data_IF_485351071675
#
_entry.id   IF_485351071675
#
_cell.length_a   1.000
_cell.length_b   1.000
_cell.length_c   1.000
_cell.angle_alpha   90.00
_cell.angle_beta   90.00
_cell.angle_gamma   90.00
#
_symmetry.space_group_name_H-M   'P 1'
#
loop_
_entity.id
_entity.type
_entity.pdbx_description
1 polymer ?
#
# COMPACT_ATOMS: atom_id res chain seq x y z
N UNK A 1 -38.11 10.81 16.13
CA UNK A 1 -36.56 11.28 15.12
C UNK A 1 -36.07 10.30 14.70
N UNK A 2 -35.89 10.17 13.30
CA UNK A 2 -34.85 9.41 12.60
C UNK A 2 -33.74 9.75 13.21
N UNK A 3 -32.58 8.69 12.92
CA UNK A 3 -31.25 8.99 12.89
C UNK A 3 -30.36 8.86 11.73
N UNK A 4 -29.47 9.77 11.63
CA UNK A 4 -28.52 10.16 10.45
C UNK A 4 -27.21 10.42 10.71
N UNK A 5 -26.59 9.79 9.79
CA UNK A 5 -24.81 9.70 9.78
C UNK A 5 -24.22 10.19 8.36
N UNK A 6 -23.86 11.11 8.15
CA UNK A 6 -23.47 11.73 7.09
C UNK A 6 -24.80 11.88 5.81
N UNK A 7 -25.76 12.19 5.85
CA UNK A 7 -27.18 12.78 5.35
C UNK A 7 -27.41 11.32 4.70
N UNK A 8 -27.05 10.08 5.30
CA UNK A 8 -27.78 8.51 5.29
C UNK A 8 -28.37 8.02 6.73
N UNK A 9 -29.71 7.74 6.35
CA UNK A 9 -30.96 7.35 7.65
C UNK A 9 -30.02 6.16 8.20
N UNK A 10 -29.76 5.98 9.28
CA UNK A 10 -29.64 4.88 10.39
C UNK A 10 -30.83 3.96 10.08
N UNK A 11 -31.46 2.72 9.75
CA UNK A 11 -32.47 2.43 9.93
C UNK A 11 -32.19 1.28 11.82
N UNK A 12 -32.14 2.46 12.69
CA UNK A 12 -32.45 1.86 13.69
C UNK A 12 -33.72 1.06 14.76
N UNK A 13 -34.19 0.06 14.87
CA UNK A 13 -34.63 -1.23 14.95
C UNK A 13 -35.10 -0.23 16.82
N UNK A 14 -34.59 0.15 17.35
CA UNK A 14 -34.81 0.15 18.81
C UNK A 14 -34.58 1.65 19.10
N UNK A 15 -35.58 2.56 18.51
CA UNK A 15 -34.76 4.07 18.74
C UNK A 15 -34.56 4.38 20.36
N UNK A 16 -35.46 4.08 21.48
CA UNK A 16 -35.33 4.08 22.59
C UNK A 16 -34.13 3.37 23.40
N UNK A 17 -33.37 2.56 22.81
CA UNK A 17 -31.82 2.02 23.58
C UNK A 17 -30.87 2.33 22.46
N UNK A 18 -30.96 2.86 21.42
CA UNK A 18 -29.83 3.21 20.67
C UNK A 18 -29.37 3.90 21.12
N UNK A 19 -27.74 4.28 21.07
CA UNK A 19 -26.54 4.76 21.27
C UNK A 19 -25.57 4.49 20.30
N UNK A 20 -24.76 5.36 20.33
CA UNK A 20 -23.68 5.67 19.69
C UNK A 20 -22.37 5.11 20.61
N UNK A 21 -21.28 4.36 20.12
CA UNK A 21 -20.12 3.89 20.86
C UNK A 21 -19.21 4.56 21.05
N UNK A 22 -18.59 4.38 22.25
CA UNK A 22 -17.35 5.49 22.42
C UNK A 22 -16.33 4.53 22.54
N UNK A 23 -15.03 5.06 22.05
CA UNK A 23 -13.81 4.69 22.59
C UNK A 23 -13.21 4.42 23.67
N UNK A 24 -11.92 4.16 24.08
CA UNK A 24 -11.64 4.33 25.28
C UNK A 24 -11.23 5.54 26.01
N UNK A 25 -10.77 6.73 25.45
CA UNK A 25 -10.91 7.90 25.66
C UNK A 25 -11.90 8.82 25.71
N UNK A 26 -13.24 8.08 25.23
CA UNK A 26 -14.77 8.52 25.52
C UNK A 26 -14.91 9.39 24.35
N UNK A 27 -14.54 8.67 23.22
CA UNK A 27 -14.70 9.69 21.61
C UNK A 27 -15.42 9.40 21.26
N UNK A 28 -16.64 9.56 20.67
CA UNK A 28 -17.67 8.15 19.83
C UNK A 28 -17.00 8.15 18.21
N UNK A 29 -17.38 6.82 18.47
CA UNK A 29 -16.60 5.83 17.35
C UNK A 29 -17.59 5.36 16.29
N UNK A 30 -16.82 4.75 15.22
CA UNK A 30 -18.38 4.93 13.74
C UNK A 30 -19.03 3.74 14.33
N UNK A 31 -19.00 2.93 15.40
CA UNK A 31 -20.04 2.15 15.88
C UNK A 31 -21.64 2.86 16.55
N UNK A 32 -22.54 1.96 16.72
CA UNK A 32 -23.89 2.09 17.59
C UNK A 32 -24.14 0.61 17.66
N UNK A 33 -25.25 0.64 18.82
CA UNK A 33 -26.47 -0.39 19.25
C UNK A 33 -27.52 0.10 19.21
N UNK A 34 -28.01 -0.89 19.24
CA UNK A 34 -29.75 -0.88 20.20
C UNK A 34 -30.01 -2.52 20.81
N UNK A 35 -30.53 -2.81 21.44
CA UNK A 35 -30.84 -3.86 22.11
C UNK A 35 -31.32 -4.91 21.23
N UNK A 36 -31.18 -4.75 19.74
CA UNK A 36 -31.14 -6.18 18.89
C UNK A 36 -30.07 -5.80 17.68
N UNK A 37 -29.56 -4.64 17.25
CA UNK A 37 -28.71 -4.68 16.09
C UNK A 37 -27.84 -3.98 16.42
N UNK A 38 -26.43 -4.33 15.97
CA UNK A 38 -24.89 -3.53 16.14
C UNK A 38 -25.48 -2.58 14.55
N UNK A 39 -24.90 -1.61 14.60
CA UNK A 39 -24.61 -0.35 13.66
C UNK A 39 -23.16 0.10 13.18
N UNK A 40 -22.98 -0.09 11.65
CA UNK A 40 -21.99 0.66 11.71
C UNK A 40 -22.45 1.93 10.36
N UNK A 41 -22.10 3.15 11.30
CA UNK A 41 -23.01 4.23 10.74
C UNK A 41 -22.46 4.71 9.39
N UNK A 42 -22.00 3.77 8.25
CA UNK A 42 -22.08 4.14 7.02
C UNK A 42 -23.90 3.81 6.47
N UNK A 43 -24.27 3.36 7.60
CA UNK A 43 -25.87 2.39 7.13
C UNK A 43 -25.89 1.06 7.37
N UNK A 44 -24.57 0.29 7.80
CA UNK A 44 -24.97 -1.02 7.46
C UNK A 44 -25.56 -1.38 8.84
N UNK A 45 -26.26 -2.46 9.19
CA UNK A 45 -27.14 -2.97 9.86
C UNK A 45 -26.37 -4.31 10.65
N UNK A 46 -26.52 -5.03 11.80
CA UNK A 46 -25.56 -6.05 12.26
C UNK A 46 -26.79 -6.72 12.95
N UNK A 47 -27.73 -7.58 12.12
CA UNK A 47 -28.61 -8.53 13.13
C UNK A 47 -28.09 -9.58 14.12
N UNK A 48 -28.55 -9.68 15.37
CA UNK A 48 -28.66 -10.41 16.21
C UNK A 48 -26.97 -10.51 16.85
N UNK A 49 -26.37 -9.44 17.39
CA UNK A 49 -25.55 -9.09 18.31
C UNK A 49 -25.78 -9.47 19.39
N UNK A 50 -24.41 -10.12 20.32
CA UNK A 50 -24.44 -9.67 21.98
C UNK A 50 -24.46 -8.68 22.07
N UNK A 51 -25.84 -7.87 23.00
CA UNK A 51 -26.27 -6.28 23.07
C UNK A 51 -24.29 -6.24 24.20
N UNK A 52 -24.92 -7.36 25.17
CA UNK A 52 -24.20 -7.14 26.59
C UNK A 52 -22.75 -6.97 26.35
N UNK A 53 -22.25 -7.57 25.42
CA UNK A 53 -20.66 -7.54 24.96
C UNK A 53 -20.39 -6.91 24.00
N UNK A 54 -21.10 -6.27 22.75
CA UNK A 54 -20.67 -5.60 21.82
C UNK A 54 -20.18 -3.87 22.30
N UNK A 55 -19.20 -4.05 21.30
CA UNK A 55 -18.07 -2.73 21.69
C UNK A 55 -17.53 -2.68 20.04
N UNK A 56 -16.38 -1.68 19.85
CA UNK A 56 -15.86 -0.86 19.29
C UNK A 56 -14.35 -2.02 19.59
N UNK A 57 -13.58 -2.28 18.82
CA UNK A 57 -12.11 -2.29 19.22
C UNK A 57 -11.48 -1.00 19.02
N UNK A 58 -10.68 -0.94 20.06
CA UNK A 58 -9.77 0.12 19.77
C UNK A 58 -8.50 0.05 18.87
N UNK A 59 -8.40 1.24 18.54
CA UNK A 59 -7.51 1.11 17.42
C UNK A 59 -5.95 1.40 18.34
N UNK A 60 -4.98 1.05 18.46
CA UNK A 60 -3.53 0.92 18.55
C UNK A 60 -3.28 2.58 18.99
N UNK A 61 -2.89 3.32 19.91
CA UNK A 61 -2.50 4.83 20.02
C UNK A 61 -2.56 6.40 19.00
N UNK A 62 -2.00 5.63 17.90
CA UNK A 62 -2.30 6.88 16.71
C UNK A 62 -3.14 6.84 15.44
N UNK A 63 -4.32 5.97 15.67
CA UNK A 63 -5.08 5.85 14.55
C UNK A 63 -6.68 5.56 15.46
N UNK A 64 -7.28 6.68 14.66
CA UNK A 64 -9.00 7.13 14.92
C UNK A 64 -9.41 6.16 13.84
N UNK A 65 -9.55 4.88 13.76
CA UNK A 65 -9.67 3.97 12.31
C UNK A 65 -11.17 3.59 13.11
N UNK A 66 -11.47 3.10 14.24
CA UNK A 66 -12.70 2.42 14.60
C UNK A 66 -13.27 1.36 13.88
N UNK A 67 -12.58 0.72 12.91
CA UNK A 67 -13.02 -0.28 11.42
C UNK A 67 -13.29 -1.37 12.59
N UNK A 68 -12.85 -2.03 13.50
CA UNK A 68 -13.60 -2.88 14.28
C UNK A 68 -14.29 -2.65 15.24
N UNK A 69 -15.25 -3.87 15.40
CA UNK A 69 -16.13 -4.34 16.89
C UNK A 69 -15.90 -5.49 17.12
N UNK A 70 -16.35 -6.14 18.05
CA UNK A 70 -16.71 -7.01 18.61
C UNK A 70 -17.76 -7.77 19.77
N UNK A 71 -18.34 -8.83 19.31
CA UNK A 71 -19.12 -9.04 20.37
C UNK A 71 -18.52 -10.38 21.67
N UNK A 72 -18.85 -11.29 21.79
CA UNK A 72 -18.34 -12.26 22.75
C UNK A 72 -17.78 -13.61 21.88
N UNK A 73 -18.74 -13.48 21.06
CA UNK A 73 -18.54 -14.70 19.64
C UNK A 73 -17.96 -14.63 18.34
N UNK A 74 -17.75 -12.67 18.20
CA UNK A 74 -17.54 -12.58 16.85
C UNK A 74 -17.06 -11.12 16.44
N UNK A 75 -15.99 -11.04 15.79
CA UNK A 75 -15.46 -9.68 15.21
C UNK A 75 -15.94 -9.46 14.04
N UNK A 76 -16.00 -7.77 13.45
CA UNK A 76 -16.82 -7.05 12.43
C UNK A 76 -15.94 -5.96 12.29
N UNK A 77 -15.61 -6.78 10.69
CA UNK A 77 -15.12 -5.00 10.11
C UNK A 77 -15.80 -4.23 9.14
N UNK A 78 -16.17 -3.24 9.51
CA UNK A 78 -16.66 -1.80 9.26
C UNK A 78 -18.74 -2.20 8.63
N UNK A 79 -19.30 -3.42 10.02
CA UNK A 79 -20.43 -3.58 9.68
C UNK A 79 -20.25 -5.36 9.37
N UNK A 80 -19.11 -6.03 9.21
CA UNK A 80 -19.37 -6.91 8.07
C UNK A 80 -18.29 -8.20 9.40
N UNK A 81 -19.41 -9.54 9.43
CA UNK A 81 -18.45 -10.41 10.28
C UNK A 81 -17.36 -10.37 9.50
N UNK A 82 -16.45 -11.01 10.19
CA UNK A 82 -14.74 -11.64 9.93
C UNK A 82 -15.41 -13.62 10.68
N UNK A 83 -15.85 -14.43 9.56
CA UNK A 83 -15.53 -15.52 9.58
C UNK A 83 -14.17 -16.54 10.37
N UNK A 84 -14.25 -17.24 11.63
CA UNK A 84 -13.34 -17.77 12.12
C UNK A 84 -12.49 -16.67 12.74
N UNK A 85 -12.61 -15.40 12.93
CA UNK A 85 -11.95 -14.47 14.06
C UNK A 85 -12.17 -14.55 15.43
N UNK A 86 -11.49 -14.83 16.03
CA UNK A 86 -11.36 -14.99 17.69
C UNK A 86 -11.76 -14.26 18.58
N UNK A 87 -12.96 -13.18 18.82
CA UNK A 87 -12.83 -12.07 19.57
C UNK A 87 -12.33 -12.54 21.14
N UNK A 88 -12.25 -13.03 21.51
CA UNK A 88 -10.90 -12.68 22.63
C UNK A 88 -10.04 -12.59 22.83
N UNK A 89 -9.47 -12.81 21.89
CA UNK A 89 -7.76 -11.93 21.64
C UNK A 89 -8.02 -11.35 20.40
N UNK A 90 -8.90 -10.55 19.74
CA UNK A 90 -8.69 -9.84 18.40
C UNK A 90 -8.16 -8.28 19.10
N UNK A 91 -7.21 -7.70 18.24
CA UNK A 91 -7.11 -6.20 18.52
C UNK A 91 -6.87 -5.71 16.82
N UNK A 92 -6.81 -4.39 17.06
CA UNK A 92 -6.37 -3.79 15.62
C UNK A 92 -5.12 -3.73 15.98
N UNK A 93 -4.19 -3.80 14.87
CA UNK A 93 -2.62 -3.60 15.50
C UNK A 93 -2.11 -2.07 14.35
N UNK A 94 -2.34 -2.05 13.20
CA UNK A 94 -2.69 -0.94 12.50
C UNK A 94 -3.74 -0.57 11.65
N UNK A 95 -3.49 0.24 10.67
CA UNK A 95 -4.81 0.84 10.67
C UNK A 95 -5.27 -0.37 9.53
N UNK A 96 -6.37 -0.50 9.37
CA UNK A 96 -7.29 -1.42 8.96
C UNK A 96 -6.75 -3.20 9.20
N UNK A 97 -5.65 -3.35 9.91
CA UNK A 97 -5.36 -4.28 10.52
C UNK A 97 -5.79 -4.82 11.70
N UNK A 98 -5.87 -5.99 12.06
CA UNK A 98 -6.36 -6.77 12.94
C UNK A 98 -5.57 -7.94 13.20
N UNK A 99 -5.06 -8.35 14.08
CA UNK A 99 -4.80 -9.51 14.47
C UNK A 99 -5.56 -10.10 16.01
N UNK A 100 -5.69 -11.45 15.89
CA UNK A 100 -5.85 -12.40 17.16
C UNK A 100 -4.66 -13.31 16.95
N UNK A 101 -5.10 -14.42 18.07
CA UNK A 101 -4.06 -14.74 18.68
C UNK A 101 -3.58 -16.13 16.99
N UNK A 102 -4.48 -16.31 16.39
CA UNK A 102 -4.16 -17.46 14.84
C UNK A 102 -3.38 -16.51 13.95
N UNK A 103 -3.82 -15.27 13.73
CA UNK A 103 -3.31 -15.04 12.31
C UNK A 103 -3.81 -13.45 12.21
N UNK A 104 -2.87 -12.58 11.50
CA UNK A 104 -3.27 -11.34 10.90
C UNK A 104 -4.65 -11.56 9.52
N UNK A 105 -5.50 -10.07 9.64
CA UNK A 105 -6.40 -9.64 9.45
C UNK A 105 -6.26 -7.98 8.32
N UNK A 106 -6.22 -8.09 6.80
CA UNK A 106 -6.43 -7.12 6.31
C UNK A 106 -7.50 -6.73 5.95
N UNK A 107 -7.87 -5.96 6.61
CA UNK A 107 -9.32 -4.73 6.04
C UNK A 107 -10.41 -6.46 6.08
N UNK A 108 -10.53 -6.94 7.86
CA UNK A 108 -11.28 -7.77 7.85
C UNK A 108 -10.84 -8.92 6.94
N UNK A 109 -10.01 -9.14 5.99
CA UNK A 109 -9.68 -10.82 4.97
C UNK A 109 -8.43 -11.42 5.78
N UNK A 110 -8.78 -12.86 6.38
CA UNK A 110 -7.61 -13.37 6.56
C UNK A 110 -6.53 -13.79 5.93
N UNK A 111 -5.32 -13.61 6.36
CA UNK A 111 -4.20 -13.33 5.50
C UNK A 111 -3.44 -14.54 6.26
N UNK A 112 -2.37 -15.22 5.65
CA UNK A 112 -1.22 -16.28 6.09
C UNK A 112 0.07 -15.44 7.13
N UNK A 113 -0.20 -14.74 7.67
CA UNK A 113 0.63 -13.88 8.66
C UNK A 113 -0.21 -14.21 9.28
N UNK A 114 0.86 -14.45 10.97
CA UNK A 114 0.77 -15.72 12.10
C UNK A 114 1.15 -14.38 13.07
N UNK A 115 1.91 -13.11 12.53
CA UNK A 115 2.08 -11.99 13.76
C UNK A 115 2.78 -11.39 13.05
N UNK A 116 1.70 -9.83 13.27
CA UNK A 116 2.58 -8.73 12.43
C UNK A 116 3.69 -7.79 13.33
N UNK A 117 3.77 -7.84 14.68
CA UNK A 117 4.79 -7.72 15.14
C UNK A 117 6.26 -8.28 14.30
N UNK A 118 5.80 -9.36 13.72
CA UNK A 118 7.49 -10.28 13.70
C UNK A 118 7.69 -9.91 12.02
N UNK A 119 6.85 -9.05 11.36
CA UNK A 119 7.01 -8.23 10.11
C UNK A 119 8.40 -7.83 10.00
N UNK A 120 9.26 -8.07 9.23
CA UNK A 120 10.32 -7.04 8.82
C UNK A 120 9.71 -6.27 7.35
N UNK A 121 9.94 -4.96 7.70
CA UNK A 121 9.76 -4.45 6.48
C UNK A 121 11.31 -3.77 5.45
N UNK A 122 10.76 -3.98 4.23
CA UNK A 122 11.37 -3.99 2.90
C UNK A 122 10.91 -2.39 2.46
N UNK A 123 11.45 -1.58 2.42
CA UNK A 123 11.08 -0.12 1.96
C UNK A 123 9.55 0.30 2.41
N UNK A 124 8.85 1.01 1.70
CA UNK A 124 7.81 1.53 2.37
C UNK A 124 6.24 0.81 1.91
N UNK A 125 6.93 -0.47 0.62
CA UNK A 125 5.80 -1.36 0.22
C UNK A 125 5.48 -2.75 0.41
N UNK A 126 7.18 -3.19 1.00
CA UNK A 126 7.32 -4.49 1.46
C UNK A 126 7.27 -5.20 2.68
N UNK A 127 6.86 -6.39 3.24
CA UNK A 127 6.95 -7.29 4.22
C UNK A 127 7.43 -8.46 4.16
N UNK A 128 8.20 -9.04 5.04
CA UNK A 128 8.50 -10.56 4.93
C UNK A 128 8.12 -11.00 6.50
N UNK A 129 7.91 -12.45 6.55
CA UNK A 129 7.25 -12.89 7.81
C UNK A 129 8.85 -14.08 7.92
N UNK A 130 9.46 -13.88 7.51
CA UNK A 130 10.65 -14.88 7.55
C UNK A 130 11.13 -15.45 6.44
N UNK A 131 9.83 -16.06 5.81
CA UNK A 131 9.39 -17.38 5.04
C UNK A 131 8.68 -16.99 3.89
N UNK A 132 8.32 -15.62 3.22
CA UNK A 132 7.39 -15.07 2.44
C UNK A 132 7.60 -13.45 2.02
N UNK A 133 7.89 -13.09 1.09
CA UNK A 133 7.77 -11.33 0.58
C UNK A 133 6.39 -11.05 0.62
N UNK A 134 5.57 -10.04 1.16
CA UNK A 134 4.12 -9.63 1.01
C UNK A 134 4.33 -8.41 0.83
N UNK A 135 2.63 -7.97 -0.10
CA UNK A 135 2.92 -6.65 -0.94
C UNK A 135 2.24 -5.99 0.62
N UNK A 136 1.70 -4.61 0.07
CA UNK A 136 0.94 -3.94 1.33
C UNK A 136 -0.69 -4.11 1.61
N UNK A 137 -1.01 -5.27 0.67
CA UNK A 137 -2.15 -5.82 0.98
C UNK A 137 -1.96 -7.09 1.37
N UNK A 138 -0.72 -8.06 1.95
CA UNK A 138 -0.27 -8.75 2.03
C UNK A 138 -0.51 -10.22 1.60
N UNK A 139 -0.10 -9.71 0.03
CA UNK A 139 -0.21 -11.05 -1.14
C UNK A 139 1.26 -11.03 -1.04
N UNK A 140 1.54 -12.64 -0.76
CA UNK A 140 2.30 -13.21 -1.63
C UNK A 140 2.91 -12.63 -2.57
N UNK A 141 4.48 -12.14 -2.60
CA UNK A 141 5.36 -11.68 -3.70
C UNK A 141 5.35 -12.99 -4.14
N UNK A 142 5.14 -13.49 -5.73
CA UNK A 142 5.42 -14.90 -6.39
C UNK A 142 6.95 -14.65 -6.86
N UNK A 143 7.41 -16.19 -6.26
CA UNK A 143 8.56 -16.54 -6.95
C UNK A 143 10.01 -15.37 -6.07
N UNK A 144 9.58 -14.22 -5.34
CA UNK A 144 10.92 -13.79 -4.52
C UNK A 144 11.68 -15.18 -3.52
N UNK A 145 12.70 -14.50 -3.66
CA UNK A 145 13.55 -15.08 -2.95
C UNK A 145 13.57 -14.15 -1.36
N UNK A 146 13.47 -14.68 -0.51
CA UNK A 146 13.53 -14.10 0.63
C UNK A 146 15.32 -13.83 1.29
N UNK A 147 15.84 -14.58 1.28
CA UNK A 147 17.44 -14.79 1.45
C UNK A 147 17.65 -13.40 0.83
N UNK A 148 17.70 -13.12 -0.34
CA UNK A 148 18.31 -12.39 -0.87
C UNK A 148 17.01 -10.82 -1.59
N UNK A 149 16.37 -10.90 -0.89
CA UNK A 149 15.47 -9.70 -1.10
C UNK A 149 16.24 -8.51 -0.98
N UNK A 150 15.88 -7.58 -1.44
CA UNK A 150 16.18 -6.38 -1.15
C UNK A 150 15.46 -5.30 -1.74
N UNK A 151 15.32 -3.79 -1.05
CA UNK A 151 14.76 -2.35 -1.72
C UNK A 151 16.00 -1.82 -2.02
N UNK A 152 16.10 -1.29 -2.97
CA UNK A 152 16.60 -0.77 -4.56
C UNK A 152 16.73 0.87 -3.97
N UNK A 153 15.01 1.37 -4.58
CA UNK A 153 14.81 2.74 -3.96
C UNK A 153 13.50 2.91 -4.21
N UNK A 154 12.74 3.47 -3.59
CA UNK A 154 11.11 3.69 -3.77
C UNK A 154 10.24 2.61 -4.18
N UNK A 155 9.78 2.72 -5.30
CA UNK A 155 8.93 1.31 -6.22
C UNK A 155 9.94 0.17 -6.56
N UNK A 156 11.07 0.22 -6.49
CA UNK A 156 12.19 -1.05 -6.96
C UNK A 156 12.54 -1.73 -6.09
N UNK A 157 12.60 -3.30 -6.22
CA UNK A 157 12.84 -3.88 -5.47
C UNK A 157 13.76 -5.26 -6.12
N UNK A 158 14.31 -6.04 -5.69
CA UNK A 158 14.86 -7.17 -6.18
C UNK A 158 15.47 -7.89 -5.37
N UNK A 159 15.85 -9.34 -6.00
CA UNK A 159 16.64 -10.75 -5.68
C UNK A 159 17.92 -10.99 -6.16
N UNK A 160 18.19 -12.24 -5.97
CA UNK A 160 19.23 -13.03 -6.80
C UNK A 160 18.82 -13.27 -8.21
N UNK A 161 17.27 -13.29 -8.88
CA UNK A 161 16.65 -13.52 -10.06
C UNK A 161 16.42 -12.60 -10.40
N UNK A 162 15.20 -12.02 -10.09
CA UNK A 162 14.30 -11.20 -10.42
C UNK A 162 14.49 -9.75 -9.59
N UNK A 163 13.67 -8.84 -10.62
CA UNK A 163 13.71 -7.60 -10.59
C UNK A 163 11.99 -7.53 -10.58
N UNK A 164 11.82 -6.18 -9.01
CA UNK A 164 10.08 -5.75 -9.09
C UNK A 164 9.96 -4.31 -9.21
N UNK A 165 9.01 -3.94 -9.83
CA UNK A 165 8.53 -2.42 -10.16
C UNK A 165 7.17 -2.76 -8.68
N UNK A 166 7.08 -1.80 -7.64
CA UNK A 166 6.20 -2.44 -6.84
C UNK A 166 5.83 -3.90 -6.24
N UNK A 167 4.88 -4.44 -6.72
CA UNK A 167 4.37 -5.91 -6.69
C UNK A 167 4.34 -6.70 -8.18
N UNK A 168 5.02 -6.18 -9.07
CA UNK A 168 5.19 -6.75 -10.61
C UNK A 168 6.36 -6.93 -10.73
N UNK A 169 6.28 -8.08 -11.02
CA UNK A 169 7.85 -8.90 -11.89
C UNK A 169 8.10 -7.96 -13.05
N UNK A 170 9.27 -7.23 -12.92
CA UNK A 170 10.07 -6.56 -14.20
C UNK A 170 10.23 -7.94 -15.38
N UNK A 171 9.43 -8.60 -16.10
CA UNK A 171 9.95 -9.11 -17.03
C UNK A 171 10.89 -9.31 -18.19
N UNK A 172 12.69 -9.62 -17.95
CA UNK A 172 13.48 -9.70 -18.58
C UNK A 172 14.36 -8.52 -18.11
N UNK A 173 14.19 -8.65 -17.01
CA UNK A 173 15.39 -7.62 -16.44
C UNK A 173 16.26 -8.53 -15.60
N UNK A 174 17.81 -7.97 -15.73
CA UNK A 174 19.10 -8.64 -15.23
C UNK A 174 19.29 -8.61 -13.90
N UNK A 175 18.69 -8.38 -12.77
CA UNK A 175 19.03 -8.02 -11.78
C UNK A 175 20.43 -8.10 -10.90
N UNK A 176 21.15 -8.61 -11.63
CA UNK A 176 22.56 -7.99 -11.54
C UNK A 176 23.23 -6.80 -12.28
N UNK A 177 22.39 -6.24 -12.92
CA UNK A 177 22.81 -5.04 -14.16
C UNK A 177 21.80 -3.98 -13.80
N UNK A 178 20.32 -4.32 -13.07
CA UNK A 178 19.34 -3.48 -12.98
C UNK A 178 19.68 -2.34 -11.88
N UNK A 179 19.56 -1.24 -12.40
CA UNK A 179 19.20 -0.16 -11.49
C UNK A 179 18.17 0.94 -12.24
N UNK A 180 17.66 1.37 -11.00
CA UNK A 180 16.92 2.77 -11.40
C UNK A 180 17.13 3.65 -12.16
N UNK A 181 16.59 4.35 -12.83
CA UNK A 181 17.14 5.62 -13.62
C UNK A 181 17.69 6.99 -12.79
N UNK A 182 18.98 7.21 -12.80
CA UNK A 182 19.66 8.55 -12.12
C UNK A 182 18.90 9.13 -13.02
N UNK A 183 17.99 10.31 -11.70
CA UNK A 183 17.82 11.94 -12.27
C UNK A 183 18.55 12.69 -11.90
N UNK A 184 18.85 13.59 -13.13
CA UNK A 184 20.01 14.58 -12.44
C UNK A 184 18.74 15.98 -12.97
N UNK A 185 19.29 16.62 -11.87
CA UNK A 185 18.68 18.77 -12.06
C UNK A 185 19.60 18.96 -12.18
N UNK A 186 19.36 20.03 -13.27
CA UNK A 186 20.40 21.11 -13.80
C UNK A 186 20.62 22.17 -13.11
N UNK A 187 20.32 22.30 -11.45
CA UNK A 187 19.82 23.12 -10.07
C UNK A 187 21.06 22.59 -9.29
N UNK A 188 21.45 21.23 -9.69
CA UNK A 188 22.03 20.41 -8.82
C UNK A 188 21.31 19.49 -8.36
N UNK A 189 22.33 18.16 -8.08
CA UNK A 189 21.33 17.13 -7.14
C UNK A 189 20.97 15.70 -8.03
N UNK A 190 21.06 14.72 -7.48
CA UNK A 190 20.70 13.60 -8.19
C UNK A 190 19.75 12.46 -7.37
N UNK A 191 18.93 12.15 -7.95
CA UNK A 191 18.02 11.07 -7.23
C UNK A 191 18.10 9.95 -8.20
N UNK A 192 16.90 9.22 -7.58
CA UNK A 192 16.29 7.70 -8.22
C UNK A 192 15.18 7.82 -8.72
N UNK A 193 15.02 7.06 -9.99
CA UNK A 193 13.82 7.25 -10.61
C UNK A 193 12.78 6.60 -10.25
N UNK A 194 11.79 6.52 -9.73
CA UNK A 194 10.54 5.85 -8.88
C UNK A 194 9.47 4.98 -10.42
N UNK A 195 9.83 5.65 -11.32
CA UNK A 195 9.23 4.63 -12.75
C UNK A 195 10.59 3.63 -13.63
N UNK A 196 11.28 4.64 -13.62
CA UNK A 196 12.50 4.40 -14.79
C UNK A 196 13.63 3.46 -14.43
N UNK A 197 13.85 2.12 -14.83
CA UNK A 197 14.84 1.40 -14.41
C UNK A 197 15.70 1.13 -15.99
N UNK A 198 17.06 0.50 -15.65
CA UNK A 198 17.51 -0.18 -16.48
C UNK A 198 18.52 -1.11 -16.17
N UNK A 199 18.96 -1.75 -16.93
CA UNK A 199 19.72 -3.45 -17.06
C UNK A 199 20.95 -2.70 -17.95
N UNK A 200 21.80 -3.67 -18.67
CA UNK A 200 22.71 -3.93 -19.28
C UNK A 200 22.35 -3.91 -20.77
N UNK A 201 21.02 -3.79 -21.28
CA UNK A 201 20.28 -4.11 -22.25
C UNK A 201 19.05 -3.84 -22.39
N UNK A 202 18.44 -3.52 -21.83
CA UNK A 202 17.13 -2.68 -21.52
C UNK A 202 16.60 -1.57 -20.72
N UNK A 203 15.78 -0.60 -21.00
CA UNK A 203 15.15 0.63 -20.24
C UNK A 203 14.07 -0.38 -19.90
N UNK A 204 13.64 0.11 -18.97
CA UNK A 204 11.77 -0.42 -18.46
C UNK A 204 11.34 0.87 -17.86
N UNK A 205 9.96 1.00 -18.18
CA UNK A 205 8.66 1.95 -17.61
C UNK A 205 8.15 1.08 -16.82
N UNK A 206 8.34 1.20 -15.37
CA UNK A 206 7.61 0.25 -14.18
C UNK A 206 8.02 -0.97 -15.07
N UNK A 207 7.35 -1.83 -15.06
CA UNK A 207 6.92 -3.42 -15.36
C UNK A 207 7.43 -3.65 -16.94
N UNK A 208 7.67 -3.25 -17.74
CA UNK A 208 7.59 -2.95 -19.29
C UNK A 208 8.62 -2.75 -19.60
N UNK A 209 9.08 -3.32 -20.57
CA UNK A 209 10.16 -3.01 -21.82
C UNK A 209 9.66 -2.07 -22.24
N UNK A 210 10.89 -0.80 -22.38
CA UNK A 210 10.89 0.23 -23.17
C UNK A 210 11.36 0.02 -24.65
N UNK A 211 10.23 -0.44 -25.98
CA UNK A 211 11.00 -0.70 -26.78
C UNK A 211 12.32 0.22 -27.83
N UNK A 212 13.29 -0.77 -28.08
CA UNK A 212 14.64 0.30 -29.20
C UNK A 212 14.95 1.41 -28.49
N UNK A 213 15.00 1.62 -26.65
CA UNK A 213 15.44 2.02 -25.76
C UNK A 213 17.22 1.80 -25.82
N UNK A 214 18.28 2.39 -25.72
CA UNK A 214 19.11 2.44 -25.54
C UNK A 214 19.76 2.96 -24.26
N UNK A 215 19.85 1.39 -23.66
CA UNK A 215 20.00 1.71 -22.08
C UNK A 215 21.27 2.25 -22.09
N UNK A 216 22.33 2.33 -22.53
CA UNK A 216 23.86 2.71 -22.87
C UNK A 216 23.42 4.37 -22.37
N UNK A 217 22.60 5.18 -23.00
CA UNK A 217 22.71 6.33 -22.98
C UNK A 217 21.41 6.89 -22.28
N UNK A 218 20.12 6.58 -22.31
CA UNK A 218 19.45 6.60 -21.23
C UNK A 218 19.08 7.26 -19.98
N UNK A 219 18.78 8.56 -20.31
CA UNK A 219 18.83 9.88 -19.24
C UNK A 219 17.76 10.57 -18.78
N UNK A 220 17.34 10.78 -17.54
CA UNK A 220 16.33 11.83 -17.35
C UNK A 220 17.04 12.88 -16.46
N UNK A 221 16.82 14.23 -17.16
CA UNK A 221 17.19 15.29 -16.87
C UNK A 221 15.93 16.38 -16.60
N UNK A 222 16.20 17.03 -15.68
CA UNK A 222 15.21 18.58 -15.55
C UNK A 222 16.25 19.77 -16.18
N UNK A 223 16.07 20.21 -17.22
CA UNK A 223 16.33 20.80 -18.41
C UNK A 223 15.60 22.57 -17.85
N UNK A 224 16.03 23.85 -17.82
CA UNK A 224 15.69 24.57 -17.27
C UNK A 224 15.08 25.79 -18.29
N UNK A 225 15.31 25.34 -19.73
CA UNK A 225 14.06 25.65 -20.24
C UNK A 225 12.70 24.59 -20.75
N UNK A 226 12.68 23.72 -19.79
CA UNK A 226 11.65 22.70 -20.25
C UNK A 226 10.19 23.02 -18.84
N UNK A 227 9.48 22.43 -19.40
CA UNK A 227 8.47 22.40 -18.47
C UNK A 227 8.40 20.99 -17.61
N UNK A 228 9.03 20.53 -17.53
CA UNK A 228 9.09 19.14 -16.61
C UNK A 228 10.22 18.39 -16.92
N UNK A 229 10.47 16.90 -16.27
CA UNK A 229 11.59 16.36 -16.70
C UNK A 229 11.69 15.55 -17.94
N UNK A 230 12.80 16.01 -18.93
CA UNK A 230 13.13 15.13 -19.75
C UNK A 230 13.48 13.68 -19.99
N UNK A 231 13.06 12.81 -20.42
CA UNK A 231 13.38 11.28 -20.82
C UNK A 231 13.77 11.11 -21.84
N UNK A 232 15.27 10.57 -22.40
CA UNK A 232 15.59 10.58 -23.96
C UNK A 232 16.57 9.60 -23.75
N UNK A 233 17.34 9.13 -24.98
CA UNK A 233 18.50 8.67 -25.36
C UNK A 233 19.09 9.51 -26.51
N UNK A 234 20.20 8.65 -26.93
CA UNK A 234 20.91 9.60 -27.84
C UNK A 234 20.21 9.00 -28.93
N UNK A 235 18.87 8.63 -29.62
CA UNK A 235 18.32 9.07 -30.52
C UNK A 235 16.86 8.79 -30.68
N UNK A 236 16.52 9.12 -29.64
CA UNK A 236 14.80 9.61 -29.28
C UNK A 236 14.93 10.43 -27.81
N UNK A 237 13.91 11.26 -27.75
CA UNK A 237 13.12 11.61 -26.46
C UNK A 237 12.09 10.71 -26.57
N UNK A 238 11.71 10.38 -25.12
CA UNK A 238 10.31 9.44 -24.47
C UNK A 238 9.10 10.29 -24.06
N UNK A 239 9.62 11.32 -23.14
CA UNK A 239 8.83 12.38 -22.24
C UNK A 239 9.70 13.98 -22.28
N UNK A 240 8.85 14.59 -22.12
CA UNK A 240 9.25 16.14 -22.44
C UNK A 240 9.24 16.65 -23.89
N UNK A 241 10.21 17.70 -23.92
CA UNK A 241 10.11 18.84 -25.03
C UNK A 241 12.06 18.72 -25.57
N UNK A 242 11.70 17.67 -27.19
CA UNK A 242 12.85 18.46 -27.84
C UNK A 242 13.80 19.85 -27.84
N UNK A 243 14.38 20.48 -26.47
CA UNK A 243 14.43 21.46 -26.27
C UNK A 243 15.78 22.08 -26.56
N UNK A 244 16.24 23.33 -26.99
CA UNK A 244 17.57 24.12 -27.53
C UNK A 244 18.58 23.47 -26.16
N UNK A 245 18.28 23.27 -24.90
CA UNK A 245 19.27 22.88 -23.88
C UNK A 245 19.58 21.61 -24.36
N UNK A 246 18.39 20.42 -25.03
CA UNK A 246 18.53 18.78 -24.97
C UNK A 246 19.63 18.55 -25.77
N UNK A 247 19.14 19.65 -27.26
CA UNK A 247 20.05 19.76 -27.94
C UNK A 247 21.47 19.73 -27.96
N UNK A 248 21.72 21.20 -27.39
CA UNK A 248 22.97 21.41 -27.21
C UNK A 248 24.03 20.40 -26.40
N UNK A 249 23.30 19.56 -25.47
CA UNK A 249 23.65 18.79 -24.35
C UNK A 249 23.81 17.45 -25.03
N UNK A 250 23.22 17.20 -26.24
CA UNK A 250 23.05 15.67 -26.90
C UNK A 250 24.39 15.69 -27.77
N UNK A 251 24.74 17.15 -28.19
CA UNK A 251 25.77 17.58 -29.26
C UNK A 251 27.19 17.53 -28.38
N UNK A 252 26.95 18.41 -27.36
CA UNK A 252 28.12 18.18 -26.26
C UNK A 252 28.79 16.94 -26.05
N UNK A 253 27.68 15.76 -25.63
CA UNK A 253 27.98 14.06 -25.09
C UNK A 253 28.14 13.06 -26.21
N UNK A 254 28.10 13.49 -27.16
CA UNK A 254 26.98 12.43 -28.28
C UNK A 254 27.90 12.76 -30.06
N UNK A 255 27.97 14.16 -29.72
CA UNK A 255 28.42 14.76 -30.97
C UNK A 255 27.42 15.13 -32.19
N UNK A 256 26.38 14.99 -31.86
CA UNK A 256 24.85 15.36 -32.46
C UNK A 256 24.66 16.51 -32.91
#
# INVERSE_FOLDING_TARGET
NDFYYNGKALNVRDKSSFEILKDNSGENTNWGKDKYNGYYLNGTVIPNIDYATFHPIDAHRLIQSGYYAADKYKVFFKGKEIPGADPATFREVDFSIGQDKYRVYQKGIPTQIKDYNKLTQFGSLMYSDGTHIYDLDFNILQGADVATFEHISDNWYKDASHVWWINKLVRGANPKTFSPVKVTSFAGGTSLDFNYGKDDKHVFYQDSIIPAADAASFEKIDFPDGDSWTVFDRNHVYQGKDSPKLREYLKKKYGK
#
